data_IF_900116713105
#
_entry.id   IF_900116713105
#
_cell.length_a   1.000
_cell.length_b   1.000
_cell.length_c   1.000
_cell.angle_alpha   90.00
_cell.angle_beta   90.00
_cell.angle_gamma   90.00
#
_symmetry.space_group_name_H-M   'P 1'
#
loop_
_entity.id
_entity.type
_entity.pdbx_description
1 polymer ?
#
# COMPACT_ATOMS: atom_id res chain seq x y z
N UNK A 1 -8.89 11.40 27.23
CA UNK A 1 -8.91 10.90 25.72
C UNK A 1 -9.46 11.46 25.09
N UNK A 2 -9.65 11.53 23.97
CA UNK A 2 -10.88 12.46 23.38
C UNK A 2 -11.52 11.42 22.40
N UNK A 3 -12.77 10.99 22.89
CA UNK A 3 -13.46 9.92 22.48
C UNK A 3 -14.26 10.67 20.78
N UNK A 4 -13.12 11.36 19.79
CA UNK A 4 -13.27 12.16 18.71
C UNK A 4 -13.96 10.43 17.98
N UNK A 5 -14.86 11.36 16.92
CA UNK A 5 -15.68 10.20 15.99
C UNK A 5 -15.14 11.08 14.93
N UNK A 6 -14.64 9.99 13.70
CA UNK A 6 -13.88 10.10 12.23
C UNK A 6 -14.70 9.53 11.19
N UNK A 7 -15.33 10.90 10.22
CA UNK A 7 -16.09 10.23 9.33
C UNK A 7 -14.88 9.42 8.16
N UNK A 8 -15.83 8.61 7.98
CA UNK A 8 -15.04 7.87 6.81
C UNK A 8 -15.58 8.08 5.03
N UNK A 9 -15.04 7.39 4.53
CA UNK A 9 -14.91 8.29 3.31
C UNK A 9 -16.63 8.02 2.57
N UNK A 10 -17.17 6.87 2.80
CA UNK A 10 -18.79 6.70 2.72
C UNK A 10 -19.56 7.72 3.20
N UNK A 11 -19.18 8.52 4.39
CA UNK A 11 -19.62 9.57 5.20
C UNK A 11 -20.14 8.86 6.89
N UNK A 12 -19.68 7.39 7.14
CA UNK A 12 -20.07 6.71 8.40
C UNK A 12 -19.09 7.37 9.10
N UNK A 13 -19.43 7.11 10.67
CA UNK A 13 -18.97 7.54 11.51
C UNK A 13 -17.78 6.60 12.56
N UNK A 14 -17.12 6.57 12.74
CA UNK A 14 -16.44 5.36 13.82
C UNK A 14 -15.39 6.21 14.69
N UNK A 15 -15.38 5.41 16.17
CA UNK A 15 -14.18 6.09 16.83
C UNK A 15 -13.15 6.18 16.69
N UNK A 16 -12.40 6.98 16.89
CA UNK A 16 -10.92 7.48 16.55
C UNK A 16 -9.85 6.56 17.61
N UNK A 17 -9.33 5.72 16.57
CA UNK A 17 -8.60 4.47 17.08
C UNK A 17 -6.82 4.57 16.85
N UNK A 18 -5.78 5.30 17.51
CA UNK A 18 -4.69 4.96 17.84
C UNK A 18 -4.11 3.77 16.94
N UNK A 19 -4.65 2.80 16.99
CA UNK A 19 -3.61 1.16 17.15
C UNK A 19 -3.82 1.73 15.63
N UNK A 20 -5.21 2.10 14.69
CA UNK A 20 -4.87 1.42 13.43
C UNK A 20 -4.00 2.46 12.96
N UNK A 21 -3.87 3.41 13.05
CA UNK A 21 -2.74 4.23 12.67
C UNK A 21 -1.36 3.66 12.84
N UNK A 22 -1.12 3.29 13.91
CA UNK A 22 -0.13 2.39 14.38
C UNK A 22 0.48 1.02 13.76
N UNK A 23 -0.31 0.28 13.53
CA UNK A 23 -0.72 -0.49 12.82
C UNK A 23 -0.51 -0.74 11.16
N UNK A 24 -1.08 0.92 10.58
CA UNK A 24 -0.61 1.26 9.49
C UNK A 24 0.87 1.57 8.86
N UNK A 25 1.41 2.49 9.90
CA UNK A 25 2.75 3.04 9.53
C UNK A 25 3.84 1.68 9.58
N UNK A 26 3.35 0.58 10.42
CA UNK A 26 4.01 -0.64 10.70
C UNK A 26 4.48 -0.93 9.56
N UNK A 27 3.07 -1.53 8.86
CA UNK A 27 2.69 -2.02 7.41
C UNK A 27 3.78 -1.31 6.04
N UNK A 28 4.04 -0.12 6.23
CA UNK A 28 4.97 1.00 5.54
C UNK A 28 6.41 0.74 5.86
N UNK A 29 6.26 0.53 6.74
CA UNK A 29 7.80 -0.08 6.98
C UNK A 29 8.17 0.67 8.16
N UNK A 30 7.84 1.43 8.73
CA UNK A 30 8.01 2.53 9.93
C UNK A 30 8.24 1.37 11.64
N UNK A 31 9.13 1.58 12.56
CA UNK A 31 9.16 0.80 13.27
C UNK A 31 8.29 0.87 14.15
N UNK A 32 8.03 -0.26 15.42
CA UNK A 32 7.01 0.21 16.27
C UNK A 32 7.18 1.14 16.80
N UNK A 33 8.41 1.54 17.55
CA UNK A 33 8.29 2.97 18.12
C UNK A 33 7.85 4.01 17.45
N UNK A 34 8.22 4.17 16.20
CA UNK A 34 8.46 5.24 15.46
C UNK A 34 6.74 5.57 15.51
N UNK A 35 5.99 4.46 14.72
CA UNK A 35 4.56 4.20 14.74
C UNK A 35 3.64 4.69 15.66
N UNK A 36 3.99 4.41 17.12
CA UNK A 36 3.72 5.16 18.46
C UNK A 36 3.72 6.43 18.16
N UNK A 37 4.41 6.97 17.95
CA UNK A 37 4.60 8.12 18.34
C UNK A 37 3.88 8.80 16.95
N UNK A 38 4.61 8.72 15.66
CA UNK A 38 3.44 9.40 14.59
C UNK A 38 1.88 8.76 15.55
N UNK A 39 1.17 7.61 15.67
CA UNK A 39 0.06 7.85 16.27
C UNK A 39 -0.51 8.90 17.01
N UNK A 40 0.24 8.98 18.08
CA UNK A 40 0.45 10.15 19.40
C UNK A 40 0.53 11.65 18.76
N UNK A 41 1.08 11.93 17.81
CA UNK A 41 1.34 13.11 17.09
C UNK A 41 -0.11 13.51 16.36
N UNK A 42 -0.52 11.99 15.77
CA UNK A 42 -2.19 12.56 14.66
C UNK A 42 -3.27 12.37 15.78
N UNK A 43 -2.99 11.80 17.19
CA UNK A 43 -3.70 12.02 17.89
C UNK A 43 -4.12 13.54 19.07
N UNK A 44 -2.91 13.99 19.22
CA UNK A 44 -2.89 15.61 19.11
C UNK A 44 -3.66 16.54 18.17
N UNK A 45 -3.58 16.08 16.84
CA UNK A 45 -4.59 16.87 16.51
C UNK A 45 -6.03 16.84 15.99
N UNK A 46 -5.93 15.40 16.62
CA UNK A 46 -7.54 14.79 16.55
C UNK A 46 -8.81 15.39 16.85
N UNK A 47 -9.60 15.79 15.97
CA UNK A 47 -10.78 16.54 16.45
C UNK A 47 -12.07 15.81 16.17
N UNK A 48 -13.57 15.84 16.67
CA UNK A 48 -15.05 15.36 16.05
C UNK A 48 -15.07 15.73 14.45
N UNK A 49 -15.72 14.67 14.23
CA UNK A 49 -15.71 14.67 12.77
C UNK A 49 -14.77 14.71 11.43
N UNK A 50 -13.34 14.71 12.52
CA UNK A 50 -12.16 14.71 11.49
C UNK A 50 -12.24 13.49 10.28
N UNK A 51 -11.85 13.81 9.11
CA UNK A 51 -11.87 12.81 8.13
C UNK A 51 -10.68 11.39 7.84
N UNK A 52 -11.00 10.68 7.96
CA UNK A 52 -10.56 9.69 7.49
C UNK A 52 -9.37 10.00 6.36
N UNK A 53 -9.55 11.17 5.14
CA UNK A 53 -8.46 11.83 4.49
C UNK A 53 -7.52 12.57 5.54
N UNK A 54 -7.75 13.41 6.03
CA UNK A 54 -6.81 13.97 6.80
C UNK A 54 -6.40 13.75 7.67
N UNK A 55 -6.50 12.99 8.58
CA UNK A 55 -5.66 11.79 9.28
C UNK A 55 -4.87 11.41 8.35
N UNK A 56 -5.14 10.60 7.07
CA UNK A 56 -3.87 9.88 6.26
C UNK A 56 -3.02 11.06 5.85
N UNK A 57 -3.83 12.15 5.86
CA UNK A 57 -2.69 13.53 4.98
C UNK A 57 -1.94 13.37 6.45
N UNK A 58 -1.68 13.86 7.61
CA UNK A 58 -1.08 14.01 8.54
C UNK A 58 -0.04 13.11 8.51
N UNK A 59 -0.52 11.76 8.29
CA UNK A 59 0.12 10.49 8.72
C UNK A 59 1.21 10.31 7.61
N UNK A 60 0.98 10.92 6.18
CA UNK A 60 1.78 10.58 5.23
C UNK A 60 2.74 11.86 5.53
N UNK A 61 2.53 12.94 6.08
CA UNK A 61 3.80 13.85 6.23
C UNK A 61 4.61 13.88 7.49
N UNK A 62 3.85 13.28 8.79
CA UNK A 62 5.15 12.33 9.63
C UNK A 62 5.77 11.31 8.96
N UNK A 63 5.30 10.84 8.54
CA UNK A 63 5.92 9.38 7.71
C UNK A 63 7.41 10.38 6.66
N UNK A 64 7.21 11.22 6.26
CA UNK A 64 7.95 12.04 4.90
C UNK A 64 9.18 12.69 5.92
N UNK A 65 8.44 13.49 6.65
CA UNK A 65 9.34 14.01 7.90
C UNK A 65 10.23 13.11 8.24
N UNK A 66 10.42 12.05 9.07
CA UNK A 66 10.72 10.63 9.47
C UNK A 66 11.62 10.34 8.23
N UNK A 67 11.19 9.48 7.71
CA UNK A 67 11.91 8.78 6.46
C UNK A 67 10.60 8.58 5.21
N UNK A 68 11.39 9.82 4.21
CA UNK A 68 10.45 9.08 2.89
C UNK A 68 10.26 8.20 2.18
N UNK A 69 10.62 6.65 2.51
CA UNK A 69 10.39 5.79 2.12
C UNK A 69 9.26 5.23 2.71
N UNK A 70 8.86 5.30 3.35
CA UNK A 70 8.04 5.08 4.47
C UNK A 70 6.77 5.55 4.12
N UNK A 71 6.29 7.28 3.67
CA UNK A 71 5.27 7.19 3.11
C UNK A 71 5.03 6.89 1.36
N UNK A 72 6.16 6.75 1.10
CA UNK A 72 5.87 5.87 -0.45
C UNK A 72 5.64 4.75 -0.42
N UNK A 73 6.20 4.15 0.49
CA UNK A 73 5.55 2.63 0.55
C UNK A 73 4.37 2.49 1.03
N UNK A 74 3.73 3.83 1.85
CA UNK A 74 1.99 3.50 2.21
C UNK A 74 1.68 4.00 1.10
N UNK A 75 1.70 5.10 0.04
CA UNK A 75 1.06 5.47 -1.03
C UNK A 75 1.09 4.11 -2.06
N UNK A 76 1.98 3.49 -1.93
CA UNK A 76 2.29 1.59 -2.85
C UNK A 76 1.22 1.01 -2.74
N UNK A 77 1.05 0.91 -0.81
CA UNK A 77 0.03 -0.08 -0.26
C UNK A 77 -1.49 0.49 -0.68
N UNK A 78 -1.54 1.74 -0.99
CA UNK A 78 -3.13 1.91 -1.02
C UNK A 78 -3.12 2.08 -2.91
N UNK A 79 -2.08 1.87 -3.38
CA UNK A 79 -2.51 2.24 -5.11
C UNK A 79 -2.92 0.28 -5.17
N UNK A 80 -2.14 -0.25 -4.58
CA UNK A 80 -2.65 -2.01 -4.72
C UNK A 80 -3.80 -2.34 -4.25
N UNK A 81 -3.71 -2.10 -2.75
CA UNK A 81 -4.69 -2.80 -1.93
C UNK A 81 -6.02 -1.91 -1.93
N UNK A 82 -6.05 -0.67 -2.30
CA UNK A 82 -7.08 0.36 -1.87
C UNK A 82 -7.69 0.60 -3.39
N UNK A 83 -7.48 1.01 -4.81
CA UNK A 83 -6.80 0.56 -5.98
C UNK A 83 -7.64 2.96 -5.78
N UNK A 84 -6.59 3.24 -5.00
CA UNK A 84 -6.96 4.82 -5.02
C UNK A 84 -5.28 5.27 -5.76
N UNK A 85 -6.31 6.21 -6.75
CA UNK A 85 -5.18 6.84 -7.54
C UNK A 85 -5.42 8.18 -6.50
N UNK A 86 -3.76 7.93 -6.01
CA UNK A 86 -2.45 9.01 -4.95
C UNK A 86 -3.09 10.40 -4.92
N UNK A 87 -3.76 10.70 -3.46
CA UNK A 87 -3.84 11.93 -2.88
C UNK A 87 -2.69 12.82 -2.89
N UNK A 88 -2.47 13.50 -3.87
CA UNK A 88 -1.47 14.38 -3.31
C UNK A 88 -2.25 16.26 -2.88
N UNK A 89 -1.40 17.05 -1.71
CA UNK A 89 -2.20 18.21 -1.66
C UNK A 89 -3.51 18.83 -2.11
N UNK A 90 -4.31 17.83 -1.61
CA UNK A 90 -5.78 18.24 -1.49
C UNK A 90 -6.17 18.26 -3.28
N UNK A 91 -5.74 18.14 -4.34
CA UNK A 91 -5.87 17.66 -5.08
C UNK A 91 -6.15 16.28 -5.68
N UNK A 92 -7.65 15.28 -6.35
CA UNK A 92 -7.48 14.48 -7.13
C UNK A 92 -6.70 14.55 -8.18
N UNK A 93 -5.21 14.07 -8.44
CA UNK A 93 -4.75 13.98 -9.82
C UNK A 93 -5.71 12.89 -10.34
N UNK A 94 -6.34 12.64 -10.93
CA UNK A 94 -7.20 11.69 -12.31
C UNK A 94 -5.90 12.03 -12.89
N UNK A 95 -4.96 10.40 -13.33
CA UNK A 95 -4.39 11.26 -14.54
C UNK A 95 -5.17 10.89 -15.99
N UNK A 96 -5.85 11.43 -16.21
CA UNK A 96 -6.40 11.28 -17.97
C UNK A 96 -5.37 12.11 -19.00
N UNK A 97 -4.73 10.88 -19.09
CA UNK A 97 -3.34 10.69 -20.23
C UNK A 97 -2.14 11.87 -19.48
N UNK A 98 -1.32 10.97 -19.00
CA UNK A 98 0.41 11.32 -19.63
C UNK A 98 1.13 11.76 -18.78
N UNK A 99 1.87 11.57 -17.95
CA UNK A 99 3.46 12.26 -17.68
C UNK A 99 3.42 12.20 -15.68
N UNK A 100 3.17 10.58 -15.84
CA UNK A 100 4.04 10.22 -14.11
C UNK A 100 3.50 9.01 -14.18
N UNK A 101 3.15 8.09 -15.66
CA UNK A 101 2.27 6.93 -15.21
C UNK A 101 2.74 6.10 -16.79
N UNK A 102 3.36 4.88 -16.74
CA UNK A 102 3.18 3.23 -17.32
C UNK A 102 2.08 2.55 -16.47
N UNK A 103 0.47 2.15 -16.94
CA UNK A 103 0.24 1.96 -17.98
C UNK A 103 -0.19 0.68 -17.90
N UNK A 104 -1.76 0.40 -17.26
CA UNK A 104 -2.06 -0.75 -17.45
C UNK A 104 -2.05 -1.59 -18.48
N UNK A 105 -1.35 -2.69 -18.96
CA UNK A 105 -1.37 -3.10 -20.45
C UNK A 105 -2.47 -4.49 -20.18
N UNK A 106 -3.49 -4.88 -19.09
CA UNK A 106 -4.22 -6.08 -19.38
C UNK A 106 -5.50 -5.11 -19.49
N UNK A 107 -6.36 -5.59 -20.25
CA UNK A 107 -7.89 -5.56 -20.10
C UNK A 107 -8.62 -6.06 -18.92
N UNK A 108 -9.10 -5.28 -18.13
CA UNK A 108 -10.35 -5.64 -17.07
C UNK A 108 -11.07 -7.01 -17.52
N UNK A 109 -10.22 -7.89 -16.80
CA UNK A 109 -11.38 -9.32 -16.94
C UNK A 109 -11.46 -9.21 -15.35
N UNK A 110 -12.56 -8.53 -14.80
CA UNK A 110 -12.98 -9.09 -13.59
C UNK A 110 -13.17 -8.20 -12.61
N UNK A 111 -13.56 -8.43 -11.15
CA UNK A 111 -13.63 -7.22 -10.19
C UNK A 111 -12.20 -6.71 -9.86
N UNK A 112 -12.06 -5.55 -10.01
CA UNK A 112 -10.57 -4.77 -9.78
C UNK A 112 -10.27 -5.10 -8.94
N UNK A 113 -8.88 -5.60 -8.44
CA UNK A 113 -7.85 -5.25 -7.41
C UNK A 113 -7.21 -6.20 -6.51
N UNK A 114 -6.72 -6.97 -7.34
CA UNK A 114 -5.76 -8.48 -6.60
C UNK A 114 -6.68 -9.23 -6.28
N UNK A 115 -7.94 -9.51 -7.66
CA UNK A 115 -8.62 -10.47 -7.87
C UNK A 115 -8.18 -12.16 -8.29
N UNK A 116 -7.18 -12.34 -9.58
CA UNK A 116 -6.81 -12.93 -9.78
C UNK A 116 -5.11 -12.56 -10.02
N UNK A 117 -4.68 -13.63 -10.70
CA UNK A 117 -2.84 -13.84 -10.28
C UNK A 117 -2.54 -13.31 -11.82
N UNK A 118 -3.59 -12.76 -12.88
CA UNK A 118 -2.84 -12.01 -13.84
C UNK A 118 -2.36 -10.52 -13.49
N UNK A 119 -3.70 -10.40 -12.74
CA UNK A 119 -3.49 -8.72 -12.24
C UNK A 119 -1.92 -8.70 -11.51
N UNK A 120 -1.69 -9.83 -10.77
CA UNK A 120 -0.28 -9.79 -10.11
C UNK A 120 1.07 -9.38 -10.83
N UNK A 121 1.16 -10.68 -12.10
CA UNK A 121 1.74 -10.90 -13.31
C UNK A 121 1.89 -9.33 -13.77
N UNK A 122 0.89 -8.94 -14.24
CA UNK A 122 0.53 -7.23 -14.38
C UNK A 122 1.38 -6.35 -13.37
N UNK A 123 1.64 -6.60 -12.35
CA UNK A 123 2.30 -5.48 -11.35
C UNK A 123 3.88 -6.38 -11.41
N UNK A 124 4.16 -7.52 -11.29
CA UNK A 124 5.39 -8.27 -11.22
C UNK A 124 6.02 -7.38 -12.76
N UNK A 125 5.25 -7.27 -13.61
CA UNK A 125 5.99 -6.26 -14.83
C UNK A 125 6.28 -5.29 -14.68
N UNK A 126 5.42 -4.13 -14.13
CA UNK A 126 5.44 -3.18 -13.54
C UNK A 126 6.48 -3.00 -12.71
N UNK A 127 6.80 -3.42 -12.34
CA UNK A 127 7.80 -3.85 -11.36
C UNK A 127 9.22 -4.03 -11.85
N UNK A 128 9.34 -4.63 -13.43
CA UNK A 128 10.75 -5.34 -13.51
C UNK A 128 10.95 -3.89 -14.53
N UNK A 129 9.36 -3.40 -15.63
CA UNK A 129 10.16 -2.27 -16.06
C UNK A 129 10.16 -1.17 -15.25
N UNK A 130 9.99 -0.81 -14.16
CA UNK A 130 10.54 0.46 -13.20
C UNK A 130 12.18 0.02 -12.54
N UNK A 131 12.66 -0.59 -12.42
CA UNK A 131 13.69 -1.35 -12.27
C UNK A 131 14.74 -1.27 -13.71
N UNK A 132 14.21 -1.55 -15.05
CA UNK A 132 14.79 -0.76 -16.17
C UNK A 132 14.96 0.79 -16.29
N UNK A 133 13.92 0.84 -16.17
CA UNK A 133 14.14 2.66 -15.94
C UNK A 133 14.50 3.38 -15.20
N UNK A 134 15.70 2.68 -14.06
CA UNK A 134 16.56 3.33 -13.06
C UNK A 134 15.97 2.86 -11.65
N UNK A 135 14.65 2.58 -11.32
CA UNK A 135 14.40 2.86 -9.79
C UNK A 135 15.35 1.64 -8.95
N UNK A 136 15.48 2.36 -7.89
CA UNK A 136 16.59 1.72 -7.43
C UNK A 136 16.06 -0.12 -6.88
N UNK A 137 17.17 -0.81 -7.48
CA UNK A 137 16.72 -2.28 -6.51
C UNK A 137 16.47 -2.09 -5.37
N UNK A 138 16.54 -1.75 -4.00
CA UNK A 138 16.03 -1.70 -2.61
C UNK A 138 14.24 -1.39 -2.79
N UNK A 139 14.05 -0.40 -3.88
CA UNK A 139 12.87 0.61 -3.96
C UNK A 139 12.10 -0.86 -4.22
N UNK A 140 12.82 -1.86 -5.43
CA UNK A 140 11.93 -3.46 -5.89
C UNK A 140 12.05 -4.06 -4.75
N UNK A 141 12.84 -4.54 -4.27
CA UNK A 141 13.09 -5.67 -2.97
C UNK A 141 11.03 -4.89 -2.44
N UNK A 142 11.46 -3.84 -2.08
CA UNK A 142 10.50 -3.54 -0.86
C UNK A 142 9.12 -3.38 -1.81
N UNK A 143 8.92 -3.08 -2.84
CA UNK A 143 8.01 -3.57 -3.34
C UNK A 143 7.16 -4.70 -3.84
N UNK A 144 8.14 -5.72 -4.46
CA UNK A 144 7.72 -7.22 -4.14
C UNK A 144 7.02 -7.64 -2.79
N UNK A 145 7.95 -6.97 -1.64
CA UNK A 145 7.38 -7.44 -0.24
C UNK A 145 6.08 -7.35 0.22
N UNK A 146 5.39 -5.66 -0.65
CA UNK A 146 4.28 -5.06 -0.30
C UNK A 146 3.05 -5.85 -1.17
N UNK A 147 3.59 -6.04 -2.66
CA UNK A 147 3.14 -6.87 -3.21
C UNK A 147 2.92 -8.49 -2.43
N UNK A 148 3.71 -9.12 -2.38
CA UNK A 148 3.36 -10.13 -1.12
C UNK A 148 2.64 -10.40 -0.46
N UNK A 149 2.56 -9.56 0.21
CA UNK A 149 1.79 -9.12 1.32
C UNK A 149 0.25 -8.69 1.31
N UNK A 150 -0.09 -8.23 0.26
CA UNK A 150 -1.06 -7.73 -0.76
C UNK A 150 -1.89 -9.04 -1.06
N UNK A 151 -1.18 -9.81 -1.78
CA UNK A 151 -1.37 -10.96 -2.03
C UNK A 151 -1.83 -12.29 -0.84
N UNK A 152 -1.26 -12.41 0.68
CA UNK A 152 -1.70 -13.34 1.37
C UNK A 152 -3.17 -12.60 1.97
N UNK A 153 -3.10 -11.20 2.35
CA UNK A 153 -4.61 -10.86 2.77
C UNK A 153 -5.55 -10.33 1.62
N UNK A 154 -5.22 -10.87 0.90
CA UNK A 154 -6.39 -10.93 -0.28
C UNK A 154 -7.28 -11.85 -0.49
N UNK A 155 -8.98 -11.45 0.27
CA UNK A 155 -9.99 -12.01 0.71
C UNK A 155 -10.71 -12.34 -1.16
N UNK A 156 -10.11 -12.15 -2.25
CA UNK A 156 -10.54 -12.50 -3.70
C UNK A 156 -9.45 -13.23 -4.21
N UNK A 157 -8.64 -13.35 -3.81
CA UNK A 157 -7.66 -14.78 -3.97
C UNK A 157 -8.06 -15.86 -3.87
N UNK A 158 -8.46 -16.55 -4.02
CA UNK A 158 -8.55 -18.56 -3.53
C UNK A 158 -7.08 -18.94 -3.02
N UNK A 159 -7.02 -20.21 -2.58
CA UNK A 159 -5.67 -20.38 -1.97
C UNK A 159 -4.72 -21.31 -3.68
N UNK A 160 -5.24 -21.46 -4.85
CA UNK A 160 -4.51 -21.66 -5.20
C UNK A 160 -3.96 -20.68 -6.40
N UNK A 161 -4.97 -19.43 -6.71
CA UNK A 161 -4.53 -18.50 -6.78
C UNK A 161 -3.82 -17.31 -6.28
N UNK A 162 -3.52 -17.71 -4.59
CA UNK A 162 -2.74 -16.76 -4.19
C UNK A 162 -1.49 -17.74 -4.35
N UNK A 163 -1.00 -19.52 -4.68
CA UNK A 163 0.35 -19.49 -4.95
C UNK A 163 0.54 -19.41 -5.94
N UNK A 164 0.26 -19.63 -7.06
CA UNK A 164 0.44 -18.75 -8.43
C UNK A 164 0.75 -17.71 -8.43
N UNK A 165 0.08 -16.57 -7.97
CA UNK A 165 0.98 -15.28 -7.03
C UNK A 165 1.81 -14.99 -6.68
N UNK A 166 2.01 -15.67 -5.52
CA UNK A 166 3.32 -15.85 -4.47
C UNK A 166 4.61 -16.51 -5.88
N UNK A 167 4.60 -17.84 -6.46
CA UNK A 167 5.46 -18.46 -7.65
C UNK A 167 5.54 -16.92 -8.83
N UNK A 168 4.77 -16.32 -9.22
CA UNK A 168 5.49 -15.39 -10.54
C UNK A 168 6.05 -14.00 -9.62
N UNK A 169 5.57 -13.77 -8.29
CA UNK A 169 6.54 -13.09 -7.51
C UNK A 169 7.97 -13.18 -6.99
N UNK A 170 7.72 -14.45 -6.72
CA UNK A 170 9.29 -15.65 -6.64
C UNK A 170 10.08 -16.03 -7.86
N UNK A 171 9.61 -16.01 -8.54
CA UNK A 171 10.36 -15.58 -10.32
C UNK A 171 10.96 -14.50 -10.41
N UNK A 172 10.42 -13.63 -10.04
CA UNK A 172 10.82 -12.53 -10.56
C UNK A 172 11.87 -12.00 -9.49
N UNK A 173 11.62 -12.87 -8.20
CA UNK A 173 12.83 -12.19 -7.10
C UNK A 173 14.02 -12.96 -7.32
N UNK A 174 13.97 -14.15 -8.08
CA UNK A 174 14.76 -15.32 -8.55
C UNK A 174 15.58 -15.03 -9.47
N UNK A 175 15.30 -14.19 -10.64
CA UNK A 175 15.60 -13.28 -11.52
C UNK A 175 16.93 -12.36 -11.20
N UNK A 176 16.19 -11.31 -10.18
CA UNK A 176 17.61 -10.48 -8.91
C UNK A 176 18.34 -11.17 -8.28
N UNK A 177 18.39 -12.33 -8.16
CA UNK A 177 19.00 -13.11 -6.76
C UNK A 177 18.55 -12.73 -5.48
N UNK A 178 17.68 -12.53 -5.43
CA UNK A 178 16.76 -12.88 -4.05
C UNK A 178 16.40 -13.73 -3.59
N UNK A 179 16.16 -14.28 -2.02
CA UNK A 179 15.54 -14.99 -1.41
C UNK A 179 14.07 -15.14 -1.83
N UNK A 180 13.50 -16.10 -2.32
CA UNK A 180 12.18 -16.59 -2.78
C UNK A 180 11.30 -15.87 -0.81
N UNK A 181 9.89 -15.51 -1.16
CA UNK A 181 9.10 -15.39 -0.10
C UNK A 181 8.81 -16.94 0.27
N UNK A 182 8.24 -17.06 1.79
CA UNK A 182 7.62 -18.15 1.66
C UNK A 182 6.36 -17.57 3.12
N UNK A 183 5.41 -18.10 2.92
CA UNK A 183 3.75 -17.98 4.04
C UNK A 183 4.50 -18.50 5.39
N UNK A 184 4.54 -17.71 6.07
CA UNK A 184 4.99 -18.55 7.29
C UNK A 184 3.98 -19.19 7.99
N UNK A 185 2.71 -18.68 7.03
CA UNK A 185 1.42 -20.30 8.36
C UNK A 185 0.72 -20.68 6.77
N UNK A 186 0.24 -21.81 6.67
CA UNK A 186 -0.81 -22.31 5.39
C UNK A 186 -1.38 -21.53 4.99
N UNK A 187 -1.51 -21.34 3.47
CA UNK A 187 -2.64 -20.48 3.02
C UNK A 187 -4.23 -20.96 3.33
#
# INVERSE_FOLDING_TARGET
MTEGKVEKMDGSLETFDKAKIEQSCVKAGAPPEVAREIAEEVSKRAYDGMTTREIRAIVLEELEKRNPEWADNWKFYDRIVKNRITFEKGKFVVVEKGSLYLGREVRDIGEKGLSDVEEVKAIVRELKEDLEHGVPRRTIHNRTYVLFMAVLRSKKLDREEKLKSIEAINEFRKELGWKPFEPKKPL
#
